data_IF_985562365089
#
_entry.id   IF_985562365089
#
_cell.length_a   1.000
_cell.length_b   1.000
_cell.length_c   1.000
_cell.angle_alpha   90.00
_cell.angle_beta   90.00
_cell.angle_gamma   90.00
#
_symmetry.space_group_name_H-M   'P 1'
#
loop_
_entity.id
_entity.type
_entity.pdbx_description
1 polymer ?
#
# COMPACT_ATOMS: atom_id res chain seq x y z
N UNK A 1 -0.55 -5.10 7.54
CA UNK A 1 -0.53 -6.47 7.30
C UNK A 1 -1.92 -7.04 6.93
N UNK A 2 -2.40 -7.29 7.80
CA UNK A 2 -4.16 -7.81 7.73
C UNK A 2 -4.92 -7.13 6.68
N UNK A 3 -4.79 -5.81 6.38
CA UNK A 3 -5.63 -5.40 5.69
C UNK A 3 -5.07 -5.52 4.12
N UNK A 4 -3.97 -5.77 3.79
CA UNK A 4 -3.01 -6.07 2.56
C UNK A 4 -3.11 -7.05 2.65
N UNK A 5 -3.67 -8.56 3.02
CA UNK A 5 -3.38 -9.38 2.96
C UNK A 5 -5.02 -10.13 1.82
N UNK A 6 -5.47 -9.46 2.19
CA UNK A 6 -7.33 -9.49 1.07
C UNK A 6 -6.93 -8.60 -0.11
N UNK A 7 -6.00 -8.48 -0.41
CA UNK A 7 -6.22 -7.41 -1.67
C UNK A 7 -5.55 -8.60 -3.40
N UNK A 8 -4.37 -9.68 -2.57
CA UNK A 8 -4.34 -10.53 -3.56
C UNK A 8 -5.07 -11.88 -3.63
N UNK A 9 -6.16 -11.69 -2.35
CA UNK A 9 -6.67 -12.94 -2.60
C UNK A 9 -7.64 -13.72 -3.76
N UNK A 10 -8.09 -12.97 -3.90
CA UNK A 10 -9.18 -13.33 -5.16
C UNK A 10 -8.35 -13.32 -6.56
N UNK A 11 -7.11 -12.40 -6.96
CA UNK A 11 -6.77 -12.33 -8.03
C UNK A 11 -5.12 -13.45 -8.24
N UNK A 12 -5.01 -13.84 -7.39
CA UNK A 12 -4.15 -15.01 -6.89
C UNK A 12 -4.28 -16.04 -7.30
N UNK A 13 -5.68 -16.70 -7.59
CA UNK A 13 -6.70 -17.65 -7.78
C UNK A 13 -7.36 -17.63 -8.81
N UNK A 14 -7.09 -16.22 -10.03
CA UNK A 14 -8.12 -15.91 -11.08
C UNK A 14 -8.96 -16.82 -11.37
N UNK A 15 -8.41 -18.23 -11.82
CA UNK A 15 -8.29 -18.96 -12.54
C UNK A 15 -9.70 -19.70 -11.91
N UNK A 16 -9.12 -20.73 -10.79
CA UNK A 16 -10.22 -20.96 -9.97
C UNK A 16 -11.34 -20.54 -9.27
N UNK A 17 -11.31 -18.96 -9.25
CA UNK A 17 -12.38 -18.58 -8.93
C UNK A 17 -13.35 -17.71 -9.93
N UNK A 18 -12.99 -17.66 -11.18
CA UNK A 18 -13.60 -17.52 -12.52
C UNK A 18 -14.42 -19.02 -12.80
N UNK A 19 -13.72 -20.14 -12.52
CA UNK A 19 -14.60 -21.49 -12.53
C UNK A 19 -15.37 -21.77 -11.54
N UNK A 20 -15.11 -21.52 -10.76
CA UNK A 20 -16.27 -21.57 -9.44
C UNK A 20 -17.54 -20.93 -9.90
N UNK A 21 -17.50 -19.47 -9.76
CA UNK A 21 -18.32 -18.45 -10.12
C UNK A 21 -19.17 -18.44 -11.28
N UNK A 22 -18.18 -19.58 -12.70
CA UNK A 22 -18.72 -19.01 -13.85
C UNK A 22 -18.57 -17.80 -14.48
N UNK A 23 -18.03 -16.81 -13.88
CA UNK A 23 -17.11 -15.91 -14.73
C UNK A 23 -15.38 -16.14 -15.40
N UNK A 24 -15.63 -15.31 -16.38
CA UNK A 24 -14.33 -14.66 -17.33
C UNK A 24 -13.17 -14.31 -15.82
N UNK A 25 -11.72 -14.93 -16.39
CA UNK A 25 -10.64 -14.24 -15.36
C UNK A 25 -10.17 -12.85 -15.57
N UNK A 26 -11.02 -12.33 -16.43
CA UNK A 26 -11.42 -10.72 -16.57
C UNK A 26 -11.74 -10.33 -15.67
N UNK A 27 -13.37 -10.44 -15.12
CA UNK A 27 -14.10 -10.45 -14.16
C UNK A 27 -13.48 -10.33 -13.21
N UNK A 28 -12.77 -11.57 -12.75
CA UNK A 28 -11.54 -11.84 -11.06
C UNK A 28 -11.11 -10.57 -11.46
N UNK A 29 -10.08 -10.03 -12.36
CA UNK A 29 -9.04 -9.06 -12.21
C UNK A 29 -9.47 -8.07 -11.72
N UNK A 30 -10.68 -7.53 -12.40
CA UNK A 30 -11.35 -6.38 -11.74
C UNK A 30 -11.58 -6.37 -10.26
N UNK A 31 -11.26 -7.12 -9.43
CA UNK A 31 -11.55 -7.16 -8.02
C UNK A 31 -9.88 -6.67 -7.81
N UNK A 32 -8.99 -6.68 -8.34
CA UNK A 32 -8.30 -5.77 -7.75
C UNK A 32 -7.89 -4.53 -8.68
N UNK A 33 -8.99 -3.96 -9.60
CA UNK A 33 -8.51 -2.79 -10.73
C UNK A 33 -9.84 -1.82 -9.06
N UNK A 34 -10.83 -2.59 -9.14
CA UNK A 34 -11.50 -1.83 -7.89
C UNK A 34 -10.47 -0.87 -6.83
N UNK A 35 -9.72 -1.97 -6.28
CA UNK A 35 -8.78 -0.59 -5.66
C UNK A 35 -8.09 0.66 -5.92
N UNK A 36 -7.81 0.16 -7.14
CA UNK A 36 -7.15 1.83 -7.31
C UNK A 36 -8.14 2.57 -8.13
N UNK A 37 -9.21 2.02 -8.56
CA UNK A 37 -10.86 2.79 -8.25
C UNK A 37 -11.50 3.64 -7.19
N UNK A 38 -11.50 3.06 -6.24
CA UNK A 38 -11.56 3.20 -5.24
C UNK A 38 -11.25 4.09 -4.23
N UNK A 39 -9.32 4.40 -4.71
CA UNK A 39 -8.46 5.03 -3.93
C UNK A 39 -8.28 6.62 -4.70
N UNK A 40 -8.80 6.38 -6.17
CA UNK A 40 -8.73 7.70 -7.08
C UNK A 40 -9.73 8.28 -6.73
N UNK A 41 -11.42 7.90 -6.05
CA UNK A 41 -12.48 8.69 -5.66
C UNK A 41 -12.51 8.84 -4.55
N UNK A 42 -11.64 8.39 -3.53
CA UNK A 42 -12.10 8.47 -2.10
C UNK A 42 -10.43 8.98 -1.44
N UNK A 43 -9.66 9.20 -2.43
CA UNK A 43 -8.22 9.83 -1.49
C UNK A 43 -8.60 10.95 -1.20
N UNK A 44 -9.32 12.02 -1.98
CA UNK A 44 -9.88 13.01 -1.44
C UNK A 44 -10.74 13.69 -0.24
N UNK A 45 -11.72 12.50 0.01
CA UNK A 45 -12.53 12.80 0.77
C UNK A 45 -11.71 12.00 1.93
N UNK A 46 -11.44 10.86 2.13
CA UNK A 46 -10.77 10.18 3.16
C UNK A 46 -9.45 11.05 3.89
N UNK A 47 -8.31 11.61 2.48
CA UNK A 47 -7.35 12.41 3.45
C UNK A 47 -8.34 13.64 4.07
N UNK A 48 -8.74 14.20 3.88
CA UNK A 48 -10.05 15.56 4.52
C UNK A 48 -10.28 14.65 5.62
N UNK A 49 -10.93 13.26 5.96
CA UNK A 49 -11.40 12.80 7.02
C UNK A 49 -10.40 12.63 8.35
N UNK A 50 -8.85 11.88 7.37
CA UNK A 50 -8.05 11.70 8.42
C UNK A 50 -7.32 13.08 8.97
N UNK A 51 -7.63 14.10 8.46
CA UNK A 51 -7.20 14.70 9.09
C UNK A 51 -7.80 15.48 9.95
N UNK A 52 -9.40 15.24 10.22
CA UNK A 52 -9.91 15.78 11.32
C UNK A 52 -10.37 14.58 12.37
N UNK A 53 -9.54 13.39 12.32
CA UNK A 53 -9.92 12.15 13.21
C UNK A 53 -8.37 12.48 13.27
N UNK A 54 -8.07 11.96 15.02
CA UNK A 54 -7.69 12.16 15.42
C UNK A 54 -6.47 10.46 14.85
N UNK A 55 -5.13 10.20 15.34
CA UNK A 55 -4.23 8.60 14.46
C UNK A 55 -5.56 7.58 15.10
N UNK A 56 -5.84 7.32 16.38
CA UNK A 56 -6.25 6.51 16.94
C UNK A 56 -7.74 5.74 16.16
N UNK A 57 -8.41 7.23 16.13
CA UNK A 57 -9.90 6.90 15.22
C UNK A 57 -9.41 6.19 13.81
N UNK A 58 -8.10 6.86 13.29
CA UNK A 58 -8.07 6.67 11.42
C UNK A 58 -7.25 4.89 12.00
N UNK A 59 -6.63 4.47 12.60
CA UNK A 59 -6.84 2.83 12.69
C UNK A 59 -7.37 2.22 13.39
N UNK A 60 -8.62 2.45 14.13
CA UNK A 60 -9.73 1.34 14.70
C UNK A 60 -10.62 1.82 13.17
N UNK A 61 -11.01 2.77 12.02
CA UNK A 61 -11.64 3.26 10.99
C UNK A 61 -11.10 1.82 10.39
N UNK A 62 -9.79 2.35 10.05
CA UNK A 62 -9.00 0.73 9.49
C UNK A 62 -9.45 -0.69 9.97
N UNK A 63 -9.24 -0.70 10.91
CA UNK A 63 -9.85 -1.92 11.45
C UNK A 63 -11.14 -2.25 11.34
N UNK A 64 -12.17 -1.60 11.44
CA UNK A 64 -13.58 -1.75 11.31
C UNK A 64 -13.72 -1.98 9.57
N UNK A 65 -13.40 -1.17 8.76
CA UNK A 65 -13.69 -1.62 7.61
C UNK A 65 -12.98 -3.15 6.69
N UNK A 66 -11.71 -3.41 7.79
CA UNK A 66 -10.85 -4.58 6.97
C UNK A 66 -12.08 -5.90 8.11
N UNK A 67 -12.67 -5.87 9.03
CA UNK A 67 -13.57 -6.98 9.66
C UNK A 67 -14.97 -6.92 8.96
N UNK A 68 -15.92 -5.62 8.11
CA UNK A 68 -16.47 -5.94 7.40
C UNK A 68 -16.44 -6.10 5.71
N UNK A 69 -14.94 -6.25 5.27
CA UNK A 69 -14.36 -7.07 4.34
C UNK A 69 -14.35 -8.74 4.30
N UNK A 70 -13.69 -8.70 5.98
CA UNK A 70 -14.00 -10.43 6.08
C UNK A 70 -15.16 -10.52 6.02
N UNK A 71 -15.80 -10.32 6.63
CA UNK A 71 -17.56 -10.98 7.03
C UNK A 71 -18.28 -10.85 5.84
N UNK A 72 -18.02 -9.91 4.53
CA UNK A 72 -18.28 -9.73 3.84
C UNK A 72 -17.68 -11.28 2.85
N UNK A 73 -17.02 -11.87 3.13
CA UNK A 73 -16.74 -13.00 2.90
C UNK A 73 -17.36 -14.33 2.84
N UNK A 74 -18.40 -14.23 3.87
CA UNK A 74 -19.51 -15.43 3.89
C UNK A 74 -20.32 -14.96 2.73
N UNK A 75 -20.73 -14.25 2.30
CA UNK A 75 -21.67 -14.01 1.48
C UNK A 75 -21.03 -14.72 0.19
N UNK A 76 -19.70 -14.60 -0.08
CA UNK A 76 -19.27 -15.89 -1.54
C UNK A 76 -19.04 -16.84 -1.46
N UNK A 77 -19.65 -17.58 -0.51
CA UNK A 77 -19.51 -19.18 -0.95
C UNK A 77 -20.36 -19.81 -1.66
N UNK A 78 -21.32 -19.28 -2.38
CA UNK A 78 -22.14 -19.89 -3.03
C UNK A 78 -21.63 -19.12 -4.80
N UNK A 79 -21.44 -20.12 -5.35
CA UNK A 79 -21.17 -19.90 -7.28
C UNK A 79 -22.07 -18.82 -7.90
N UNK A 80 -23.20 -18.59 -7.58
CA UNK A 80 -23.68 -17.06 -7.91
C UNK A 80 -23.42 -16.22 -7.42
N UNK A 81 -22.53 -16.00 -6.54
CA UNK A 81 -22.61 -14.96 -5.35
C UNK A 81 -21.19 -13.91 -5.52
N UNK A 82 -20.82 -13.89 -7.03
CA UNK A 82 -19.53 -13.09 -7.64
C UNK A 82 -19.80 -11.76 -7.49
N UNK A 83 -20.93 -10.98 -7.78
CA UNK A 83 -21.05 -9.15 -7.05
C UNK A 83 -20.88 -9.22 -5.77
N UNK A 84 -21.01 -10.16 -4.55
CA UNK A 84 -20.24 -10.13 -3.01
C UNK A 84 -19.08 -10.15 -3.04
N UNK A 85 -18.19 -10.84 -4.12
CA UNK A 85 -16.98 -10.77 -4.12
C UNK A 85 -16.46 -9.15 -4.69
N UNK A 86 -17.42 -8.22 -5.60
CA UNK A 86 -16.69 -7.04 -5.41
C UNK A 86 -17.33 -6.33 -4.38
N UNK A 87 -18.33 -6.22 -3.53
CA UNK A 87 -18.24 -6.12 -2.30
C UNK A 87 -17.39 -5.82 -0.82
N UNK A 88 -16.44 -7.10 -1.21
CA UNK A 88 -15.33 -7.43 -0.30
C UNK A 88 -13.97 -6.62 -0.80
N UNK A 89 -13.97 -6.66 -2.02
CA UNK A 89 -13.23 -6.04 -2.79
C UNK A 89 -13.07 -4.30 -2.31
N UNK A 90 -14.41 -3.86 -2.84
CA UNK A 90 -14.43 -2.31 -2.41
C UNK A 90 -14.08 -2.22 -0.49
N UNK A 91 -14.75 -2.85 0.21
CA UNK A 91 -14.28 -2.78 1.60
C UNK A 91 -12.50 -2.93 1.74
N UNK A 92 -12.05 -4.05 1.26
CA UNK A 92 -10.72 -4.43 1.45
C UNK A 92 -10.18 -3.15 1.31
N UNK A 93 -10.64 -2.45 -0.07
CA UNK A 93 -9.78 -0.82 -1.06
C UNK A 93 -10.18 0.43 0.16
N UNK A 94 -11.41 0.23 0.84
CA UNK A 94 -11.16 1.53 1.77
C UNK A 94 -10.66 1.17 3.11
N UNK A 95 -10.69 -0.34 3.83
CA UNK A 95 -9.30 -0.46 4.37
C UNK A 95 -7.82 -0.24 4.39
N UNK A 96 -7.49 -0.11 2.94
CA UNK A 96 -6.23 -0.22 2.78
C UNK A 96 -6.35 1.59 2.21
N UNK A 97 -7.27 1.89 2.06
CA UNK A 97 -6.74 3.40 1.73
C UNK A 97 -6.47 4.23 3.33
N UNK A 98 -7.39 3.82 4.44
CA UNK A 98 -6.83 4.60 5.81
C UNK A 98 -5.78 3.79 6.07
N UNK A 99 -5.05 2.84 6.11
CA UNK A 99 -4.09 2.31 6.54
C UNK A 99 -2.67 2.89 6.31
N UNK A 100 -2.76 3.42 4.80
CA UNK A 100 -1.51 4.17 3.80
C UNK A 100 -0.72 5.03 4.35
N UNK A 101 -1.49 6.09 5.19
CA UNK A 101 -1.37 7.06 6.05
C UNK A 101 -0.88 6.72 7.18
N UNK A 102 -1.34 5.74 7.88
CA UNK A 102 -0.79 5.43 9.03
C UNK A 102 0.63 5.39 9.67
N UNK A 103 1.73 4.79 8.56
CA UNK A 103 2.92 3.90 9.51
C UNK A 103 3.96 6.01 9.50
N UNK A 104 3.63 6.92 8.36
CA UNK A 104 4.19 8.02 8.99
C UNK A 104 3.64 8.97 9.90
N UNK A 105 2.38 8.97 10.01
CA UNK A 105 1.69 9.94 10.79
C UNK A 105 2.00 9.18 12.36
N UNK A 106 2.39 7.54 12.60
CA UNK A 106 1.98 6.90 13.43
C UNK A 106 4.01 7.58 13.82
N UNK A 107 4.99 7.26 13.15
CA UNK A 107 6.39 7.68 13.01
C UNK A 107 6.74 9.27 13.78
N UNK A 108 5.69 9.42 13.30
CA UNK A 108 5.93 11.19 13.18
C UNK A 108 5.43 11.64 14.66
N UNK A 109 4.48 10.69 15.38
CA UNK A 109 3.64 11.12 16.51
C UNK A 109 4.19 10.64 17.41
N UNK A 110 5.08 9.33 17.60
CA UNK A 110 5.96 8.53 18.47
C UNK A 110 7.04 8.51 18.76
N UNK A 111 8.09 9.07 17.62
CA UNK A 111 9.54 8.48 17.73
C UNK A 111 10.09 10.20 17.24
N UNK A 112 11.28 9.96 18.09
CA UNK A 112 12.25 11.08 17.66
C UNK A 112 12.48 11.20 16.12
N UNK A 113 12.92 12.44 15.87
CA UNK A 113 13.35 12.93 14.24
C UNK A 113 14.52 11.82 14.06
N UNK A 114 15.04 11.49 14.85
CA UNK A 114 16.27 10.80 13.95
C UNK A 114 15.84 9.01 13.65
N UNK A 115 14.83 8.70 14.33
CA UNK A 115 14.58 7.46 14.18
C UNK A 115 13.06 7.00 13.01
N UNK A 116 13.01 8.33 12.94
CA UNK A 116 11.07 8.81 11.81
C UNK A 116 11.33 7.62 10.59
N UNK A 117 12.03 7.37 10.17
CA UNK A 117 12.67 6.54 8.89
C UNK A 117 12.49 4.98 9.34
N UNK A 118 13.33 4.79 10.18
CA UNK A 118 13.04 3.30 10.49
C UNK A 118 11.93 2.77 11.35
N UNK A 119 11.18 4.04 12.08
CA UNK A 119 10.05 3.37 12.51
C UNK A 119 8.76 3.25 11.12
N UNK A 120 8.76 3.95 10.43
CA UNK A 120 7.93 4.13 9.28
C UNK A 120 8.40 2.70 8.74
N UNK A 121 9.52 2.47 7.88
CA UNK A 121 9.94 1.47 7.50
C UNK A 121 9.67 0.15 7.69
N UNK A 122 9.24 0.00 9.13
CA UNK A 122 9.09 -1.46 10.04
C UNK A 122 7.47 -1.33 9.51
N UNK A 123 6.47 0.04 10.10
CA UNK A 123 5.35 0.21 9.14
C UNK A 123 4.66 -0.45 7.88
N UNK A 124 5.55 -0.16 6.93
CA UNK A 124 5.36 -0.21 5.55
C UNK A 124 5.90 -1.65 5.12
N UNK A 125 6.99 -1.96 5.85
CA UNK A 125 7.06 -3.70 5.61
C UNK A 125 6.18 -4.73 6.00
N UNK A 126 5.35 -3.91 7.11
CA UNK A 126 3.88 -5.11 7.40
C UNK A 126 2.89 -5.07 6.82
N UNK A 127 2.80 -3.84 5.56
CA UNK A 127 1.92 -4.01 3.86
C UNK A 127 2.48 -5.23 3.52
N UNK A 128 3.85 -4.96 2.89
CA UNK A 128 4.16 -6.14 2.05
C UNK A 128 4.51 -7.44 2.38
N UNK A 129 4.42 -7.57 3.42
CA UNK A 129 4.23 -8.61 4.40
C UNK A 129 3.05 -9.15 3.94
N UNK A 130 1.88 -8.38 4.42
CA UNK A 130 0.54 -8.86 4.42
C UNK A 130 0.32 -9.21 2.76
N UNK A 131 0.70 -8.26 1.80
CA UNK A 131 0.35 -8.53 0.19
C UNK A 131 1.18 -10.47 -0.23
N UNK A 132 2.11 -10.02 0.51
CA UNK A 132 3.06 -11.51 0.21
C UNK A 132 2.20 -13.16 0.77
N UNK A 133 2.08 -12.32 1.77
CA UNK A 133 0.80 -13.68 2.67
C UNK A 133 0.13 -14.03 1.97
N UNK A 134 -0.96 -12.55 1.38
CA UNK A 134 -2.35 -13.30 1.03
C UNK A 134 -1.93 -13.80 -0.66
N UNK A 135 -1.29 -13.62 -1.65
CA UNK A 135 -0.77 -14.39 -2.68
C UNK A 135 -0.63 -16.32 -2.13
N UNK A 136 0.02 -16.60 -1.01
CA UNK A 136 0.76 -18.15 -0.79
C UNK A 136 -0.57 -18.35 0.41
N UNK A 137 -1.56 -17.49 1.31
CA UNK A 137 -2.16 -17.88 2.00
C UNK A 137 -3.50 -18.87 1.27
N UNK A 138 -4.24 -18.26 -0.12
CA UNK A 138 -5.45 -18.52 -0.17
C UNK A 138 -5.18 -19.66 -1.24
N UNK A 139 -4.31 -19.82 -2.13
CA UNK A 139 -3.84 -21.13 -2.98
C UNK A 139 -3.55 -22.19 -2.49
N UNK A 140 -3.10 -22.29 -0.69
CA UNK A 140 -2.56 -23.11 -0.12
C UNK A 140 -4.17 -24.14 0.41
N UNK A 141 -5.09 -23.42 0.24
CA UNK A 141 -6.24 -23.60 1.17
C UNK A 141 -7.47 -23.87 0.95
N UNK A 142 -7.37 -23.35 -0.56
CA UNK A 142 -8.23 -23.89 -1.69
C UNK A 142 -7.87 -24.67 -2.71
N UNK A 143 -8.28 -26.05 -2.96
CA UNK A 143 -7.71 -26.90 -3.63
C UNK A 143 -7.95 -26.43 -5.31
N UNK A 144 -7.47 -26.88 -5.99
CA UNK A 144 -7.67 -26.33 -8.21
C UNK A 144 -8.26 -26.75 -8.71
N UNK A 145 -9.23 -28.02 -7.81
CA UNK A 145 -9.94 -28.81 -8.51
C UNK A 145 -10.65 -28.06 -9.57
N UNK A 146 -11.16 -28.05 -10.12
CA UNK A 146 -12.44 -27.52 -10.94
C UNK A 146 -14.11 -28.07 -10.69
N UNK A 147 -13.36 -29.46 -11.19
CA UNK A 147 -14.70 -30.38 -11.16
C UNK A 147 -15.30 -30.62 -9.78
N UNK A 148 -14.64 -29.76 -8.61
CA UNK A 148 -15.66 -30.05 -7.36
C UNK A 148 -15.29 -29.01 -6.90
N UNK A 149 -16.32 -28.49 -6.87
CA UNK A 149 -16.92 -26.64 -6.34
C UNK A 149 -17.46 -26.89 -4.77
N UNK A 150 -17.59 -28.15 -4.39
CA UNK A 150 -17.77 -28.25 -3.18
C UNK A 150 -16.90 -27.84 -1.95
N UNK A 151 -15.51 -28.82 -2.75
CA UNK A 151 -14.02 -28.36 -2.12
C UNK A 151 -13.58 -26.46 -2.23
N UNK A 152 -13.76 -26.35 -2.95
CA UNK A 152 -13.57 -25.23 -3.30
C UNK A 152 -14.53 -23.87 -2.32
N UNK A 153 -15.25 -24.40 -1.81
CA UNK A 153 -16.55 -23.78 -1.00
C UNK A 153 -16.16 -23.81 0.39
N UNK A 154 -15.50 -25.19 0.31
CA UNK A 154 -15.58 -25.44 1.95
C UNK A 154 -13.80 -24.91 1.89
N UNK A 155 -12.75 -24.68 1.15
CA UNK A 155 -11.61 -23.96 1.58
C UNK A 155 -12.01 -22.27 1.57
N UNK A 156 -12.60 -21.93 0.69
CA UNK A 156 -13.29 -20.43 0.58
C UNK A 156 -13.69 -20.17 2.13
N UNK A 157 -14.35 -21.10 2.78
CA UNK A 157 -15.11 -21.03 3.92
C UNK A 157 -14.06 -20.71 5.54
N UNK A 158 -12.89 -21.67 4.98
CA UNK A 158 -12.01 -21.78 6.07
C UNK A 158 -11.17 -20.29 6.11
N UNK A 159 -11.09 -19.88 4.92
CA UNK A 159 -10.74 -18.85 4.60
C UNK A 159 -10.99 -17.84 5.17
N UNK A 160 -12.61 -17.76 4.62
CA UNK A 160 -13.54 -16.56 5.53
C UNK A 160 -13.45 -16.77 7.30
N UNK A 161 -13.41 -17.92 7.85
CA UNK A 161 -13.43 -18.13 8.96
C UNK A 161 -12.07 -17.76 9.59
N UNK A 162 -11.11 -18.09 9.03
CA UNK A 162 -9.45 -17.31 9.60
C UNK A 162 -9.36 -16.03 9.79
N UNK A 163 -9.57 -15.45 8.37
CA UNK A 163 -9.21 -14.29 8.36
C UNK A 163 -10.33 -13.06 9.19
N UNK A 164 -11.36 -13.75 8.77
CA UNK A 164 -12.43 -12.89 9.82
C UNK A 164 -12.32 -13.07 11.51
N UNK A 165 -11.91 -13.97 12.30
CA UNK A 165 -11.49 -14.64 13.62
C UNK A 165 -10.12 -13.48 14.18
N UNK A 166 -9.08 -14.00 12.80
CA UNK A 166 -8.09 -12.93 13.09
C UNK A 166 -8.24 -11.09 13.22
N UNK A 167 -8.79 -10.53 12.00
CA UNK A 167 -9.45 -9.46 12.31
C UNK A 167 -10.30 -8.65 13.51
N UNK A 168 -11.16 -9.91 13.76
CA UNK A 168 -11.77 -8.97 14.96
C UNK A 168 -10.71 -9.01 16.35
N UNK A 169 -10.11 -10.32 16.37
CA UNK A 169 -9.03 -9.81 17.63
C UNK A 169 -8.31 -8.99 17.32
N UNK A 170 -7.61 -8.59 16.21
CA UNK A 170 -7.30 -7.56 15.76
C UNK A 170 -7.76 -6.47 16.21
N UNK A 171 -8.93 -5.75 15.16
CA UNK A 171 -9.53 -5.18 15.87
C UNK A 171 -9.81 -4.82 17.32
N UNK A 172 -10.62 -5.76 18.24
CA UNK A 172 -10.37 -5.53 19.20
C UNK A 172 -9.00 -5.30 20.12
N UNK A 173 -8.05 -5.79 19.93
CA UNK A 173 -6.71 -5.43 20.42
C UNK A 173 -6.09 -3.92 19.71
N UNK A 174 -6.77 -3.46 18.81
CA UNK A 174 -6.40 -1.93 18.65
C UNK A 174 -7.64 -1.12 19.15
N UNK A 175 -8.68 -1.29 19.32
CA UNK A 175 -9.35 -0.69 20.33
C UNK A 175 -9.44 -1.01 21.53
N UNK A 176 -8.60 -1.79 21.82
CA UNK A 176 -8.28 -1.61 23.96
C UNK A 176 -7.18 -0.88 24.10
N UNK A 177 -5.76 -0.87 23.33
CA UNK A 177 -4.63 -1.10 23.33
C UNK A 177 -3.69 0.29 22.39
N UNK A 178 -4.55 0.50 20.78
CA UNK A 178 -4.05 1.75 21.00
C UNK A 178 -4.17 3.20 20.92
N UNK A 179 -3.15 3.57 21.70
CA UNK A 179 -3.02 5.34 22.19
C UNK A 179 -2.94 6.10 21.03
N UNK A 180 -3.77 7.25 21.60
CA UNK A 180 -3.29 8.72 19.94
C UNK A 180 -2.29 9.50 20.19
N UNK A 181 -1.36 9.55 21.05
CA UNK A 181 -0.48 9.52 21.10
C UNK A 181 0.19 9.64 22.75
N UNK A 182 1.62 9.55 22.84
CA UNK A 182 2.00 9.04 24.02
C UNK A 182 1.88 10.20 24.96
N UNK A 183 2.16 9.95 26.44
CA UNK A 183 1.65 11.00 27.53
C UNK A 183 2.60 12.03 27.53
N UNK A 184 4.15 11.90 27.08
CA UNK A 184 4.92 12.92 26.82
C UNK A 184 5.13 13.02 25.58
N UNK A 185 5.36 14.56 24.83
CA UNK A 185 5.88 14.93 23.13
C UNK A 185 7.08 14.29 23.13
N UNK A 186 7.52 13.69 21.98
CA UNK A 186 8.83 13.14 21.76
C UNK A 186 9.70 14.48 20.99
N UNK A 187 9.71 15.36 20.92
CA UNK A 187 9.74 16.93 20.37
C UNK A 187 9.25 18.62 20.74
N UNK A 188 10.24 19.31 21.08
CA UNK A 188 9.46 20.96 21.17
C UNK A 188 8.67 21.35 19.75
N UNK A 189 9.30 20.46 18.80
CA UNK A 189 8.98 21.37 17.22
C UNK A 189 7.46 20.74 17.46
N UNK A 190 7.34 20.02 17.77
CA UNK A 190 5.82 18.98 17.78
C UNK A 190 4.64 19.78 18.95
N UNK A 191 5.14 20.31 19.62
CA UNK A 191 4.49 21.21 20.94
C UNK A 191 4.44 22.95 20.31
N UNK A 192 5.23 23.17 18.99
CA UNK A 192 5.09 24.57 18.44
C UNK A 192 4.14 24.59 17.63
N UNK A 193 4.03 23.13 16.44
CA UNK A 193 2.46 22.68 15.12
C UNK A 193 1.64 22.78 15.63
N UNK A 194 1.08 22.24 17.40
CA UNK A 194 -0.11 22.56 18.33
C UNK A 194 -0.52 23.91 17.84
N UNK A 195 0.08 25.32 18.15
CA UNK A 195 -0.12 26.52 18.51
C UNK A 195 -0.47 27.14 17.14
N UNK A 196 -0.57 26.38 15.92
CA UNK A 196 -0.86 27.35 14.65
C UNK A 196 -1.50 26.01 13.68
N UNK A 197 -2.37 26.21 13.77
CA UNK A 197 -3.37 25.39 12.87
C UNK A 197 -4.87 25.92 12.65
N UNK A 198 -5.13 26.47 11.91
CA UNK A 198 -6.51 26.74 11.29
C UNK A 198 -6.48 27.29 10.13
N UNK A 199 -5.76 27.31 8.92
CA UNK A 199 -5.73 27.39 7.57
C UNK A 199 -6.45 26.15 6.73
N UNK A 200 -7.23 26.74 5.87
CA UNK A 200 -8.20 25.77 5.00
C UNK A 200 -7.35 24.92 4.10
N UNK A 201 -7.19 23.97 4.33
CA UNK A 201 -6.68 22.91 3.41
C UNK A 201 -6.75 22.72 2.37
N UNK A 202 -7.70 22.92 1.48
CA UNK A 202 -7.95 22.84 -0.65
C UNK A 202 -6.69 24.18 -0.90
N UNK A 203 -5.82 25.09 0.32
CA UNK A 203 -5.25 26.45 -0.04
C UNK A 203 -4.10 25.41 0.55
N UNK A 204 -4.22 24.59 1.21
CA UNK A 204 -2.36 23.95 1.32
C UNK A 204 -2.32 22.96 -0.01
N UNK A 205 -2.96 22.33 0.14
CA UNK A 205 -3.60 21.60 -1.07
C UNK A 205 -2.75 22.08 -2.57
N UNK A 206 -3.09 23.32 -2.77
CA UNK A 206 -3.24 23.87 -3.85
C UNK A 206 -1.90 24.63 -3.93
N UNK A 207 -0.79 24.86 -2.78
CA UNK A 207 -0.06 25.62 -2.24
C UNK A 207 0.78 24.07 -2.97
N UNK A 208 0.75 23.22 -2.40
CA UNK A 208 1.72 22.20 -2.45
C UNK A 208 1.97 21.30 -3.94
N UNK A 209 0.78 21.52 -4.72
CA UNK A 209 0.58 21.23 -6.26
C UNK A 209 1.24 22.27 -6.88
N UNK A 210 1.38 23.73 -6.77
CA UNK A 210 1.96 24.37 -7.07
C UNK A 210 3.78 24.73 -7.19
N UNK A 211 3.87 23.76 -5.76
CA UNK A 211 5.53 23.41 -5.62
C UNK A 211 6.00 22.73 -6.54
N UNK A 212 7.00 23.57 -7.38
CA UNK A 212 7.45 22.25 -8.38
C UNK A 212 8.53 21.84 -7.81
N UNK A 213 8.92 21.69 -6.12
CA UNK A 213 9.57 20.51 -6.13
C UNK A 213 8.63 19.08 -5.18
N UNK A 214 7.73 19.88 -5.35
CA UNK A 214 7.01 18.70 -4.76
C UNK A 214 5.87 17.92 -5.75
N UNK A 215 6.04 18.49 -7.26
CA UNK A 215 5.65 17.92 -8.05
C UNK A 215 6.55 17.13 -8.85
N UNK A 216 8.09 17.49 -8.39
CA UNK A 216 9.44 16.36 -8.23
C UNK A 216 9.16 15.14 -7.50
N UNK A 217 8.65 15.28 -6.75
CA UNK A 217 8.24 13.94 -5.45
C UNK A 217 7.63 13.57 -5.81
N UNK A 218 6.12 13.58 -6.78
CA UNK A 218 4.87 13.03 -7.14
C UNK A 218 5.81 12.03 -8.15
N UNK A 219 6.25 12.48 -9.16
CA UNK A 219 7.14 11.80 -9.61
C UNK A 219 8.47 10.80 -9.68
N UNK A 220 8.77 11.33 -8.76
CA UNK A 220 9.85 10.40 -7.88
C UNK A 220 9.29 8.81 -7.60
N UNK A 221 8.51 9.28 -6.21
CA UNK A 221 7.62 8.40 -5.83
C UNK A 221 6.66 7.25 -7.28
N UNK A 222 6.37 7.63 -8.05
CA UNK A 222 5.93 6.84 -9.63
C UNK A 222 7.11 5.98 -10.10
N UNK A 223 7.97 6.94 -9.97
CA UNK A 223 9.52 5.98 -10.86
C UNK A 223 9.53 4.89 -9.22
N UNK A 224 9.79 5.00 -8.13
CA UNK A 224 9.92 4.42 -7.21
C UNK A 224 9.41 2.91 -6.94
N UNK A 225 7.62 3.06 -7.11
CA UNK A 225 6.82 2.41 -7.41
C UNK A 225 6.94 1.74 -8.70
N UNK A 226 7.32 1.93 -9.79
CA UNK A 226 7.88 1.22 -10.75
C UNK A 226 8.78 0.57 -10.57
N UNK A 227 9.92 1.02 -10.08
CA UNK A 227 11.33 0.54 -9.65
C UNK A 227 10.98 -1.21 -8.88
N UNK A 228 10.08 -0.82 -7.82
CA UNK A 228 9.70 -1.51 -7.33
C UNK A 228 9.06 -3.04 -8.17
N UNK A 229 8.30 -2.59 -8.83
CA UNK A 229 7.47 -3.56 -9.96
C UNK A 229 8.49 -3.83 -10.50
N UNK A 230 9.61 -3.83 -11.27
CA UNK A 230 10.85 -4.19 -12.03
C UNK A 230 11.39 -5.13 -10.68
N UNK A 231 11.76 -4.84 -9.13
CA UNK A 231 12.58 -5.01 -8.72
C UNK A 231 12.05 -7.03 -8.36
N UNK A 232 10.53 -6.83 -8.33
CA UNK A 232 9.94 -7.80 -8.08
C UNK A 232 9.59 -8.84 -9.36
N UNK A 233 9.91 -8.00 -10.35
CA UNK A 233 10.00 -8.94 -12.00
C UNK A 233 11.40 -9.22 -11.89
N UNK A 234 12.51 -8.45 -12.12
CA UNK A 234 13.91 -9.18 -11.76
C UNK A 234 14.11 -10.01 -10.94
N UNK A 235 14.11 -9.83 -9.35
CA UNK A 235 13.99 -10.87 -8.29
C UNK A 235 13.37 -11.81 -9.01
N UNK A 236 12.05 -12.21 -9.26
CA UNK A 236 11.41 -13.22 -9.59
C UNK A 236 11.90 -13.57 -10.79
N UNK A 237 12.71 -12.86 -11.90
CA UNK A 237 13.23 -14.39 -13.12
C UNK A 237 14.09 -14.45 -12.42
N UNK A 238 14.99 -13.74 -11.50
CA UNK A 238 16.69 -14.37 -10.85
C UNK A 238 16.22 -15.34 -9.79
N UNK A 239 14.69 -15.05 -9.09
CA UNK A 239 14.11 -15.96 -8.36
C UNK A 239 13.63 -17.38 -8.83
N UNK A 240 13.78 -17.59 -10.13
CA UNK A 240 13.42 -18.45 -11.27
C UNK A 240 14.51 -19.30 -11.80
N UNK A 241 15.43 -18.49 -12.13
CA UNK A 241 16.32 -19.29 -12.18
C UNK A 241 17.38 -19.56 -11.26
N UNK A 242 17.63 -18.65 -10.30
CA UNK A 242 18.78 -19.16 -8.95
C UNK A 242 17.45 -19.99 -8.23
N UNK A 243 16.07 -19.95 -8.04
CA UNK A 243 15.12 -21.17 -7.53
C UNK A 243 14.95 -22.51 -8.06
N UNK A 244 15.68 -23.19 -9.88
CA UNK A 244 15.75 -23.77 -10.12
C UNK A 244 17.15 -24.60 -9.52
N UNK A 245 18.06 -24.01 -8.97
CA UNK A 245 19.18 -24.48 -8.98
C UNK A 245 19.16 -24.52 -7.26
N UNK A 246 18.41 -23.48 -6.33
CA UNK A 246 18.80 -23.65 -4.93
C UNK A 246 17.98 -24.74 -4.43
N UNK A 247 16.29 -25.45 -5.57
CA UNK A 247 15.66 -26.30 -5.13
C UNK A 247 16.38 -27.56 -5.16
N UNK A 248 16.81 -27.59 -5.89
CA UNK A 248 18.11 -28.62 -5.41
C UNK A 248 18.85 -29.20 -4.82
N UNK A 249 19.37 -27.84 -3.63
CA UNK A 249 20.40 -27.80 -2.95
C UNK A 249 20.26 -27.39 -1.12
N UNK A 250 19.16 -26.96 -1.42
CA UNK A 250 18.08 -26.29 0.15
C UNK A 250 17.36 -25.82 0.41
N UNK A 251 16.37 -26.98 1.24
CA UNK A 251 15.34 -26.47 1.48
C UNK A 251 14.62 -25.75 2.59
N UNK A 252 15.26 -23.98 2.31
CA UNK A 252 15.15 -22.82 3.55
C UNK A 252 15.21 -21.67 2.64
N UNK A 253 13.88 -20.90 2.77
CA UNK A 253 14.20 -19.49 1.85
C UNK A 253 13.79 -18.07 3.02
N UNK A 254 14.36 -17.12 3.30
CA UNK A 254 14.28 -16.48 3.39
C UNK A 254 14.66 -14.76 3.21
N UNK A 255 14.49 -13.64 2.62
CA UNK A 255 14.75 -12.45 2.87
C UNK A 255 15.90 -11.64 2.38
N UNK A 256 15.34 -10.99 0.84
CA UNK A 256 15.38 -9.20 0.74
C UNK A 256 14.82 -8.75 0.10
N UNK A 257 14.01 -7.64 0.21
CA UNK A 257 12.96 -7.09 -0.66
C UNK A 257 12.02 -5.59 -0.31
N UNK A 258 12.81 -4.47 0.81
CA UNK A 258 11.61 -3.97 1.87
C UNK A 258 12.51 -2.77 1.97
N UNK A 259 13.61 -2.27 1.31
CA UNK A 259 14.34 -1.04 1.83
C UNK A 259 14.25 0.33 0.71
N UNK A 260 13.59 0.71 -0.29
CA UNK A 260 13.24 1.33 -1.14
C UNK A 260 12.29 2.47 -1.03
N UNK A 261 10.94 1.75 -0.70
CA UNK A 261 9.52 2.41 -0.44
C UNK A 261 10.06 3.33 0.50
N UNK A 262 10.52 3.40 1.72
CA UNK A 262 10.86 3.87 2.58
C UNK A 262 11.63 5.00 2.71
N UNK A 263 12.26 5.54 1.80
CA UNK A 263 13.13 6.28 1.15
C UNK A 263 12.64 7.29 0.34
N UNK A 264 11.56 6.92 -0.35
CA UNK A 264 10.56 7.64 -0.95
C UNK A 264 9.88 8.63 0.18
N UNK A 265 9.23 7.85 1.00
CA UNK A 265 7.91 8.57 1.94
C UNK A 265 9.12 9.99 2.71
N UNK A 266 10.10 9.20 3.16
CA UNK A 266 10.78 10.06 3.78
C UNK A 266 11.98 11.43 3.06
N UNK A 267 12.15 11.10 1.79
CA UNK A 267 12.44 12.50 0.59
C UNK A 267 11.52 13.18 0.63
N UNK A 268 9.92 12.59 0.39
CA UNK A 268 8.93 13.10 0.16
C UNK A 268 8.65 14.04 1.03
N UNK A 269 8.43 13.58 2.52
CA UNK A 269 8.00 14.45 3.78
C UNK A 269 9.65 15.51 3.61
N UNK A 270 10.94 14.86 3.42
CA UNK A 270 11.71 16.28 3.49
C UNK A 270 11.53 17.53 2.70
N UNK A 271 11.04 16.98 2.03
CA UNK A 271 11.45 18.47 0.50
C UNK A 271 9.63 18.70 0.99
N UNK A 272 8.92 18.38 1.31
CA UNK A 272 7.33 19.44 1.73
C UNK A 272 7.05 19.71 2.86
N UNK A 273 8.78 19.93 3.61
CA UNK A 273 7.97 20.40 4.93
C UNK A 273 7.90 22.22 4.38
N UNK A 274 6.72 22.71 5.29
CA UNK A 274 6.41 22.25 6.31
C UNK A 274 5.24 20.98 6.66
N UNK A 275 4.88 20.49 5.95
CA UNK A 275 3.74 20.02 5.58
C UNK A 275 3.08 18.89 6.46
N UNK A 276 1.67 18.20 6.64
CA UNK A 276 1.59 17.30 6.70
C UNK A 276 1.77 15.88 5.80
N UNK A 277 2.67 15.09 6.99
CA UNK A 277 3.16 13.52 6.21
C UNK A 277 2.10 12.79 6.44
N UNK A 278 0.76 12.98 6.84
CA UNK A 278 0.24 12.19 6.10
C UNK A 278 -0.49 12.16 4.76
N UNK A 279 -0.74 13.64 4.52
CA UNK A 279 -1.19 14.32 3.14
C UNK A 279 -0.04 13.62 2.61
N UNK A 280 0.79 13.99 2.42
CA UNK A 280 2.15 13.65 1.65
C UNK A 280 2.16 12.30 1.12
N UNK A 281 2.37 11.90 2.37
CA UNK A 281 2.11 9.81 1.85
C UNK A 281 0.86 9.33 1.40
N UNK A 282 -0.58 10.07 1.50
CA UNK A 282 -1.45 10.08 0.69
C UNK A 282 -1.64 10.18 -0.89
N UNK A 283 -0.84 11.13 -0.99
CA UNK A 283 -0.84 11.64 -2.06
C UNK A 283 0.13 11.32 -3.11
N UNK A 284 0.93 10.79 -2.58
CA UNK A 284 2.35 10.05 -3.14
C UNK A 284 1.70 8.63 -3.56
N UNK A 285 0.88 7.71 -2.49
CA UNK A 285 0.23 6.39 -2.93
C UNK A 285 -0.85 6.96 -4.22
N UNK A 286 -1.33 7.89 -4.52
CA UNK A 286 -2.60 8.35 -5.34
C UNK A 286 -1.65 8.45 -6.87
N UNK A 287 -0.68 9.30 -7.11
CA UNK A 287 -0.03 9.48 -8.11
C UNK A 287 0.56 7.71 -8.24
N UNK A 288 0.98 7.04 -7.82
CA UNK A 288 1.17 5.83 -7.70
C UNK A 288 0.36 4.70 -8.49
N UNK A 289 -0.93 5.00 -7.88
CA UNK A 289 -2.25 4.25 -8.13
C UNK A 289 -2.51 4.74 -9.70
N UNK A 290 -2.56 6.23 -9.96
CA UNK A 290 -2.92 6.42 -11.14
C UNK A 290 -1.84 6.15 -12.73
N UNK A 291 -0.58 6.34 -12.17
CA UNK A 291 0.51 5.87 -13.06
C UNK A 291 0.22 4.28 -13.31
N UNK A 292 0.00 3.51 -12.44
CA UNK A 292 -0.30 1.98 -12.44
C UNK A 292 -1.64 1.55 -13.16
N UNK A 293 -2.58 2.12 -13.11
CA UNK A 293 -3.59 2.05 -13.97
C UNK A 293 -3.21 1.96 -15.52
N UNK A 294 -2.88 3.34 -15.55
CA UNK A 294 -2.28 3.71 -17.26
C UNK A 294 -2.01 2.91 -18.37
N UNK A 295 -0.34 2.57 -16.76
CA UNK A 295 0.75 1.37 -17.45
C UNK A 295 0.16 0.33 -17.77
N UNK A 296 -0.42 -0.34 -16.83
CA UNK A 296 -0.70 -1.55 -16.96
C UNK A 296 -2.62 -1.23 -17.86
N UNK A 297 -3.52 -0.78 -18.56
CA UNK A 297 -3.93 -0.22 -19.53
C UNK A 297 -2.85 -0.33 -20.44
N UNK A 298 -2.03 -0.05 -20.79
CA UNK A 298 -1.13 0.39 -22.17
C UNK A 298 -0.11 -1.31 -22.24
N UNK A 299 0.02 -1.50 -21.28
CA UNK A 299 0.50 -3.28 -21.15
C UNK A 299 0.03 -4.02 -21.70
N UNK A 300 -1.39 -4.19 -20.85
CA UNK A 300 -2.56 -5.10 -21.58
C UNK A 300 -2.84 -5.51 -22.77
N UNK A 301 -2.83 -3.65 -23.65
CA UNK A 301 -3.06 -3.74 -24.97
C UNK A 301 -1.51 -4.07 -25.90
N UNK A 302 -0.54 -3.79 -25.25
CA UNK A 302 0.80 -4.76 -25.53
C UNK A 302 0.50 -6.22 -25.87
N UNK A 303 0.34 -6.55 -24.10
CA UNK A 303 0.24 -7.93 -24.26
C UNK A 303 -0.80 -8.86 -24.99
N UNK A 304 -1.44 -8.39 -26.05
CA UNK A 304 -3.25 -8.39 -26.47
C UNK A 304 -2.47 -9.00 -27.62
N UNK A 305 -1.79 -7.30 -28.27
CA UNK A 305 -1.52 -7.29 -29.95
C UNK A 305 -0.17 -7.84 -29.92
N UNK A 306 1.20 -7.70 -29.81
CA UNK A 306 1.94 -8.07 -29.79
C UNK A 306 2.75 -8.73 -29.19
N UNK A 307 1.96 -9.41 -27.88
CA UNK A 307 2.51 -10.69 -27.20
C UNK A 307 3.32 -10.45 -26.19
N UNK A 308 3.58 -11.67 -25.26
CA UNK A 308 4.26 -11.15 -24.03
C UNK A 308 5.59 -10.67 -23.71
N UNK A 309 6.32 -11.13 -25.00
CA UNK A 309 7.94 -10.63 -25.14
C UNK A 309 7.58 -9.10 -25.01
N UNK A 310 6.94 -8.35 -26.31
CA UNK A 310 7.14 -7.28 -26.41
C UNK A 310 6.43 -6.08 -24.91
N UNK A 311 5.23 -7.02 -24.43
CA UNK A 311 4.79 -6.26 -23.12
C UNK A 311 6.23 -6.21 -22.27
N UNK A 312 6.86 -7.34 -22.04
CA UNK A 312 7.75 -7.14 -20.70
C UNK A 312 9.26 -6.13 -21.13
N UNK A 313 9.39 -5.90 -22.79
CA UNK A 313 10.49 -5.23 -23.06
C UNK A 313 10.12 -3.78 -23.03
N UNK A 314 8.88 -3.63 -23.51
CA UNK A 314 7.87 -2.09 -22.93
C UNK A 314 8.15 -1.74 -21.44
N UNK A 315 7.52 -2.88 -20.50
CA UNK A 315 7.66 -2.48 -19.07
C UNK A 315 9.38 -2.42 -18.74
N UNK A 316 10.12 -2.70 -19.24
CA UNK A 316 11.69 -2.79 -19.18
C UNK A 316 12.12 -1.08 -19.19
N UNK A 317 11.93 -0.75 -20.48
CA UNK A 317 12.23 0.54 -21.32
C UNK A 317 11.49 1.03 -20.45
N UNK A 318 10.14 1.81 -20.37
CA UNK A 318 9.79 2.18 -19.18
C UNK A 318 10.57 2.47 -17.70
N UNK A 319 10.88 1.28 -17.04
CA UNK A 319 11.30 1.58 -16.25
C UNK A 319 12.66 1.88 -15.90
N UNK A 320 13.48 1.63 -17.01
CA UNK A 320 14.62 2.51 -17.43
C UNK A 320 14.40 3.98 -17.27
N UNK A 321 13.80 4.46 -18.35
CA UNK A 321 13.79 5.70 -18.54
C UNK A 321 12.89 6.39 -17.12
N UNK A 322 12.36 5.77 -16.03
CA UNK A 322 12.05 6.29 -15.03
C UNK A 322 13.36 5.98 -13.66
N UNK A 323 14.89 5.28 -14.04
CA UNK A 323 15.89 5.68 -13.56
C UNK A 323 16.55 6.75 -13.90
N UNK A 324 16.68 7.07 -15.33
CA UNK A 324 17.46 7.92 -15.60
C UNK A 324 16.44 9.29 -15.45
N UNK A 325 15.55 9.44 -15.30
CA UNK A 325 15.04 10.85 -14.66
C UNK A 325 15.40 10.59 -13.16
N UNK A 326 14.89 9.74 -12.21
CA UNK A 326 15.42 9.64 -10.98
C UNK A 326 16.58 10.28 -10.74
N UNK A 327 18.08 9.65 -11.66
CA UNK A 327 19.42 10.24 -11.44
C UNK A 327 19.25 11.59 -11.70
N UNK A 328 18.46 12.83 -11.74
CA UNK A 328 18.67 14.22 -11.84
C UNK A 328 18.20 14.81 -10.73
N UNK A 329 17.98 13.75 -9.95
CA UNK A 329 17.11 14.54 -8.63
C UNK A 329 18.06 15.29 -8.00
N UNK A 330 17.66 16.39 -7.35
CA UNK A 330 19.04 16.90 -6.61
C UNK A 330 18.66 17.16 -4.83
N UNK A 331 19.38 16.73 -3.96
CA UNK A 331 19.78 16.82 -2.71
C UNK A 331 19.41 17.85 -1.59
N UNK A 332 17.54 18.18 -2.11
CA UNK A 332 17.55 19.70 -1.27
C UNK A 332 16.93 19.17 -0.12
N UNK A 333 17.55 19.37 1.46
CA UNK A 333 16.88 18.71 2.20
C UNK A 333 16.71 20.01 3.49
N UNK A 334 15.61 20.65 3.20
CA UNK A 334 14.72 21.86 3.78
C UNK A 334 14.28 21.74 5.07
N UNK A 335 14.49 20.57 5.60
CA UNK A 335 13.99 20.01 7.20
C UNK A 335 15.17 19.99 7.79
N UNK A 336 16.48 19.23 7.21
CA UNK A 336 17.80 19.08 7.99
C UNK A 336 18.33 20.88 8.54
N UNK A 337 18.20 21.40 7.26
CA UNK A 337 18.93 22.81 7.01
C UNK A 337 18.13 24.20 8.24
N UNK A 338 17.06 23.75 8.21
CA UNK A 338 16.17 24.71 9.42
C UNK A 338 16.32 23.58 10.95
N UNK A 339 16.62 22.59 11.24
CA UNK A 339 16.71 22.18 12.33
C UNK A 339 18.49 22.18 12.72
N UNK A 340 19.20 22.62 11.90
CA UNK A 340 20.84 23.24 11.93
C UNK A 340 20.24 24.59 12.10
N UNK A 341 19.55 25.42 11.80
CA UNK A 341 19.26 27.05 11.88
C UNK A 341 18.79 26.80 13.15
N UNK A 342 17.83 26.07 13.92
CA UNK A 342 17.21 26.36 15.09
C UNK A 342 18.32 25.95 16.59
N UNK A 343 19.64 25.10 15.62
CA UNK A 343 20.48 24.19 16.61
C UNK A 343 21.45 25.51 16.99
N UNK A 344 21.76 26.06 16.12
CA UNK A 344 23.06 27.73 15.74
C UNK A 344 22.22 28.48 16.80
N UNK A 345 20.98 28.71 16.79
CA UNK A 345 20.29 30.05 17.45
C UNK A 345 20.18 29.46 18.89
N UNK A 346 19.89 28.40 18.77
CA UNK A 346 19.93 27.72 20.54
C UNK A 346 21.31 28.25 21.40
N UNK A 347 22.18 27.68 20.66
CA UNK A 347 23.46 27.45 21.41
C UNK A 347 24.36 28.80 21.02
N UNK A 348 23.84 30.21 20.95
CA UNK A 348 23.76 31.77 21.38
C UNK A 348 22.62 32.21 22.36
#
# INVERSE_FOLDING_TARGET
>A
MMSAMTFPQYVSMANINGCFYGVSSEAVNWTAMIILVVYLVFIFPVSSLINYMDLRWTVICTGFWNVMAAATQFATLNPNSFPFVMVVSFFSALSNLFVLGVPPALAAKWFPSQELSRACSFGVFGNQLGVALGFVFSPLIVPADCSRKDLISIGKRNIAYILTAVNIVVFILITFTFQNAPKNPPSLAQAQKRKKSSESHIQIIMSMLKNPNFILILIVYEVEVGWMGLLFVVCGLMGSMIGGFILDSTHKFKFFLTSFLSIGFEYGIEVTYPQSEAICACLLNASAMLFGIILTEILSHILENEGPLYSNAALTVTIFMCCIIASFITRDYKRYKKNAEIKSVSSQ
#
